data_IF_168870037712
#
_entry.id   IF_168870037712
#
_cell.length_a   1.000
_cell.length_b   1.000
_cell.length_c   1.000
_cell.angle_alpha   90.00
_cell.angle_beta   90.00
_cell.angle_gamma   90.00
#
_symmetry.space_group_name_H-M   'P 1'
#
loop_
_entity.id
_entity.type
_entity.pdbx_description
1 polymer ?
#
# COMPACT_ATOMS: atom_id res chain seq x y z
N UNK A 1 23.89 -4.54 7.79
CA UNK A 1 24.00 -3.24 7.99
C UNK A 1 23.12 -3.06 6.74
N UNK A 2 21.78 -3.42 6.63
CA UNK A 2 21.43 -3.52 5.44
C UNK A 2 21.54 -1.67 4.34
N UNK A 3 22.03 -2.18 3.20
CA UNK A 3 22.82 -0.79 2.02
C UNK A 3 21.06 -0.09 1.23
N UNK A 4 22.48 0.58 0.37
CA UNK A 4 21.21 0.92 -0.74
C UNK A 4 21.04 0.05 -1.87
N UNK A 5 21.61 -1.08 -2.11
CA UNK A 5 21.71 -1.74 -3.10
C UNK A 5 20.56 -2.97 -2.56
N UNK A 6 20.89 -3.51 -1.12
CA UNK A 6 19.81 -4.48 -0.87
C UNK A 6 18.42 -3.46 -0.70
N UNK A 7 18.23 -2.39 -0.71
CA UNK A 7 16.93 -1.63 -1.07
C UNK A 7 16.68 -1.70 -2.06
N UNK A 8 17.31 -1.48 -3.24
CA UNK A 8 17.50 -1.08 -4.82
C UNK A 8 16.61 -2.70 -5.06
N UNK A 9 16.62 -3.83 -4.66
CA UNK A 9 16.94 -5.24 -4.69
C UNK A 9 15.27 -5.45 -4.11
N UNK A 10 15.67 -5.52 -2.99
CA UNK A 10 13.97 -5.54 -2.03
C UNK A 10 12.77 -4.60 -2.14
N UNK A 11 13.20 -3.78 -2.87
CA UNK A 11 11.65 -2.51 -3.29
C UNK A 11 10.52 -3.15 -4.02
N UNK A 12 9.65 -3.15 -3.22
CA UNK A 12 8.43 -3.63 -3.68
C UNK A 12 7.09 -2.81 -3.27
N UNK A 13 6.06 -3.12 -4.11
CA UNK A 13 5.09 -2.49 -3.85
C UNK A 13 4.11 -2.52 -2.48
N UNK A 14 3.35 -1.60 -1.84
CA UNK A 14 2.30 -1.77 -0.48
C UNK A 14 1.23 -2.61 -0.66
N UNK A 15 0.74 -3.02 -1.85
CA UNK A 15 0.10 -4.23 -1.77
C UNK A 15 0.47 -5.45 -2.03
N UNK A 16 1.71 -5.69 -2.29
CA UNK A 16 2.47 -7.01 -2.44
C UNK A 16 3.19 -7.30 -0.48
N UNK A 17 3.42 -6.41 0.32
CA UNK A 17 3.45 -6.28 1.63
C UNK A 17 2.46 -6.25 1.99
N UNK A 18 1.14 -5.93 2.01
CA UNK A 18 0.09 -6.16 2.30
C UNK A 18 -0.46 -7.65 2.23
N UNK A 19 0.01 -7.78 1.07
CA UNK A 19 -0.84 -9.94 1.40
C UNK A 19 -0.16 -10.67 1.41
N UNK A 20 1.80 -10.22 2.13
CA UNK A 20 2.50 -11.43 2.47
C UNK A 20 1.97 -11.59 3.88
N UNK A 21 1.25 -10.40 4.49
CA UNK A 21 0.48 -10.48 5.95
C UNK A 21 -1.33 -10.94 5.69
N UNK A 22 -1.59 -11.13 4.59
CA UNK A 22 -3.08 -11.79 4.58
C UNK A 22 -2.55 -13.28 4.22
N UNK A 23 -2.16 -13.66 3.24
CA UNK A 23 -1.56 -14.65 2.28
C UNK A 23 -0.85 -14.72 1.47
N UNK A 24 0.32 -15.82 1.82
CA UNK A 24 1.57 -15.61 1.25
C UNK A 24 1.61 -16.65 -0.05
N UNK A 25 0.48 -17.30 -0.17
CA UNK A 25 -0.32 -17.92 -1.54
C UNK A 25 -0.51 -17.13 -2.51
N UNK A 26 -1.45 -16.02 -2.39
CA UNK A 26 -1.94 -14.78 -2.61
C UNK A 26 -1.06 -13.75 -3.11
N UNK A 27 0.00 -13.40 -2.55
CA UNK A 27 1.05 -12.83 -2.75
C UNK A 27 1.96 -13.38 -3.98
N UNK A 28 2.05 -14.85 -3.99
CA UNK A 28 2.72 -15.54 -5.02
C UNK A 28 1.90 -15.82 -6.26
N UNK A 29 0.23 -15.57 -6.28
CA UNK A 29 -0.64 -15.32 -7.48
C UNK A 29 -0.06 -14.19 -7.93
N UNK A 30 -0.33 -13.34 -7.37
CA UNK A 30 -0.33 -11.84 -8.00
C UNK A 30 0.98 -11.39 -8.27
N UNK A 31 2.06 -12.26 -7.41
CA UNK A 31 3.42 -11.64 -8.05
C UNK A 31 3.40 -12.38 -9.44
N UNK A 32 2.83 -13.47 -10.23
CA UNK A 32 2.66 -13.88 -11.44
C UNK A 32 1.79 -13.36 -12.66
N UNK A 33 1.15 -12.25 -11.57
CA UNK A 33 0.22 -11.78 -12.98
C UNK A 33 -1.01 -12.53 -12.81
N UNK A 34 -1.54 -13.64 -11.78
CA UNK A 34 -2.71 -13.92 -11.80
C UNK A 34 -3.35 -13.60 -10.51
N UNK A 35 -4.56 -12.55 -10.85
CA UNK A 35 -5.46 -11.88 -9.89
C UNK A 35 -6.62 -12.38 -9.45
N UNK A 36 -6.99 -12.37 -7.86
CA UNK A 36 -7.93 -13.55 -7.44
C UNK A 36 -9.24 -12.03 -7.24
N UNK A 37 -8.97 -10.88 -7.34
CA UNK A 37 -10.05 -10.39 -7.13
C UNK A 37 -11.08 -9.07 -7.92
N UNK A 38 -11.40 -9.99 -9.16
CA UNK A 38 -12.16 -9.43 -10.03
C UNK A 38 -13.46 -9.61 -10.40
N UNK A 39 -13.49 -11.07 -9.12
CA UNK A 39 -15.28 -11.26 -9.04
C UNK A 39 -15.67 -10.50 -7.46
N UNK A 40 -14.69 -9.95 -6.84
CA UNK A 40 -15.38 -9.56 -5.72
C UNK A 40 -16.00 -8.03 -5.87
N UNK A 41 -17.63 -8.48 -5.49
CA UNK A 41 -17.97 -7.52 -5.13
C UNK A 41 -17.64 -6.13 -4.14
N UNK A 42 -17.08 -6.83 -2.93
CA UNK A 42 -16.41 -5.99 -1.90
C UNK A 42 -14.71 -5.50 -2.12
N UNK A 43 -14.47 -5.73 -3.27
CA UNK A 43 -13.21 -5.23 -3.73
C UNK A 43 -13.57 -4.03 -5.01
N UNK A 44 -14.84 -4.19 -5.31
CA UNK A 44 -15.61 -3.66 -6.40
C UNK A 44 -15.56 -2.19 -5.53
N UNK A 45 -16.53 -2.39 -4.48
CA UNK A 45 -17.32 -1.40 -3.78
C UNK A 45 -16.03 -0.51 -3.43
N UNK A 46 -15.04 -1.72 -3.07
CA UNK A 46 -13.96 -0.67 -2.13
C UNK A 46 -13.12 0.60 -3.04
N UNK A 47 -12.80 0.00 -4.48
CA UNK A 47 -12.90 0.77 -5.50
C UNK A 47 -13.36 2.15 -5.83
N UNK A 48 -14.83 1.46 -5.88
CA UNK A 48 -16.09 3.10 -6.03
C UNK A 48 -15.89 3.55 -4.75
N UNK A 49 -15.64 3.44 -3.54
CA UNK A 49 -16.03 3.75 -2.11
C UNK A 49 -14.44 5.11 -2.73
N UNK A 50 -13.47 4.49 -2.96
CA UNK A 50 -12.26 5.32 -3.21
C UNK A 50 -12.27 6.13 -4.40
N UNK A 51 -12.57 5.99 -5.39
CA UNK A 51 -12.74 6.66 -6.84
C UNK A 51 -13.62 7.86 -5.98
N UNK A 52 -15.17 7.73 -5.58
CA UNK A 52 -16.11 8.84 -5.09
C UNK A 52 -15.69 9.39 -3.53
N UNK A 53 -14.56 9.33 -3.07
CA UNK A 53 -14.20 9.81 -1.63
C UNK A 53 -13.12 10.63 -2.33
N UNK A 54 -12.72 10.76 -3.14
CA UNK A 54 -11.40 11.99 -3.88
C UNK A 54 -11.88 13.16 -3.63
N UNK A 55 -13.32 13.04 -4.31
CA UNK A 55 -13.57 14.20 -4.58
C UNK A 55 -13.50 15.38 -3.66
N UNK A 56 -13.64 15.34 -2.21
CA UNK A 56 -13.09 16.42 -1.70
C UNK A 56 -12.07 16.45 -0.79
N UNK A 57 -11.25 15.98 -0.26
CA UNK A 57 -10.45 16.38 0.78
C UNK A 57 -8.90 15.45 0.73
N UNK A 58 -8.86 14.40 0.30
CA UNK A 58 -7.71 13.15 0.33
C UNK A 58 -6.80 13.77 -1.09
N UNK A 59 -5.53 13.80 -0.53
CA UNK A 59 -5.04 13.99 -1.99
C UNK A 59 -4.06 12.35 -1.66
N UNK A 60 -4.33 11.41 -2.76
CA UNK A 60 -3.44 10.08 -2.95
C UNK A 60 -2.06 10.82 -3.62
N UNK A 61 -0.91 10.07 -3.36
CA UNK A 61 0.18 10.20 -4.10
C UNK A 61 0.57 8.98 -4.86
N UNK A 62 1.01 9.16 -5.92
CA UNK A 62 2.08 7.79 -6.13
C UNK A 62 3.29 8.01 -6.30
N UNK A 63 4.40 7.33 -5.70
CA UNK A 63 6.08 7.54 -5.55
C UNK A 63 6.20 6.63 -6.40
N UNK A 64 7.21 7.20 -6.99
CA UNK A 64 8.33 5.96 -7.88
C UNK A 64 7.62 4.79 -9.09
N UNK A 65 5.95 5.69 -9.31
CA UNK A 65 5.32 4.48 -9.89
C UNK A 65 5.29 3.18 -9.04
N UNK A 66 5.47 3.32 -7.79
CA UNK A 66 5.76 1.94 -6.65
C UNK A 66 4.83 1.68 -5.50
N UNK A 67 4.35 2.67 -4.97
CA UNK A 67 3.75 2.99 -3.50
C UNK A 67 2.70 4.42 -4.17
N UNK A 68 1.65 3.50 -3.68
CA UNK A 68 -0.07 4.61 -3.69
C UNK A 68 -0.02 4.83 -2.23
N UNK A 69 -0.23 6.03 -1.87
CA UNK A 69 -0.40 6.61 -0.69
C UNK A 69 -1.69 7.24 -0.13
N UNK A 70 -2.92 6.40 -0.37
CA UNK A 70 -4.21 7.08 -0.27
C UNK A 70 -4.37 8.84 0.55
N UNK A 71 -3.75 9.19 1.95
CA UNK A 71 -3.95 10.48 2.71
C UNK A 71 -2.18 10.46 2.67
N UNK A 72 -2.07 11.82 2.38
CA UNK A 72 -0.31 12.45 2.51
C UNK A 72 -0.99 14.05 3.27
N UNK A 73 -0.38 14.15 4.26
CA UNK A 73 -0.50 15.56 4.94
C UNK A 73 1.23 16.11 4.81
N UNK A 74 1.31 17.39 5.63
CA UNK A 74 2.79 17.76 5.85
C UNK A 74 3.51 17.10 6.81
N UNK A 75 2.40 16.41 7.62
CA UNK A 75 3.44 15.77 8.76
C UNK A 75 3.33 13.54 8.79
N UNK A 76 1.83 13.43 7.70
CA UNK A 76 1.12 12.32 7.93
C UNK A 76 1.13 11.36 6.78
N UNK A 77 0.74 10.28 6.84
CA UNK A 77 0.52 9.16 5.93
C UNK A 77 -0.48 8.58 6.65
N UNK A 78 -1.79 8.28 5.24
CA UNK A 78 -2.64 7.16 5.72
C UNK A 78 -3.05 6.30 4.70
N UNK A 79 -4.01 5.32 5.21
CA UNK A 79 -3.86 4.30 4.24
C UNK A 79 -5.58 3.82 4.99
N UNK A 80 -6.41 3.82 3.68
CA UNK A 80 -7.98 3.86 3.54
C UNK A 80 -8.65 2.65 3.44
N UNK A 81 -8.72 1.48 4.31
CA UNK A 81 -9.17 0.46 4.33
C UNK A 81 -10.66 0.64 4.57
N UNK A 82 -11.85 -0.25 3.44
CA UNK A 82 -13.19 -0.67 3.66
C UNK A 82 -13.84 -1.27 5.22
N UNK A 83 -12.41 -2.04 5.55
CA UNK A 83 -13.32 -3.37 6.94
C UNK A 83 -11.68 -3.07 7.74
N UNK A 84 -11.68 -3.41 8.77
CA UNK A 84 -10.69 -3.27 10.12
C UNK A 84 -10.24 -4.33 9.92
N UNK A 85 -10.99 -5.70 9.65
CA UNK A 85 -10.46 -7.07 9.64
C UNK A 85 -8.85 -7.51 9.04
N UNK A 86 -8.49 -7.04 8.54
CA UNK A 86 -6.82 -6.34 8.06
C UNK A 86 -5.99 -5.83 8.71
N UNK A 87 -6.28 -5.57 10.19
CA UNK A 87 -5.12 -4.29 10.42
C UNK A 87 -3.99 -4.60 10.59
N UNK A 88 -3.64 -5.71 11.14
CA UNK A 88 -2.05 -6.22 10.75
C UNK A 88 -1.51 -6.02 9.42
N UNK A 89 -2.55 -6.63 8.32
CA UNK A 89 -1.59 -5.79 7.17
C UNK A 89 -1.67 -4.42 6.60
N UNK A 90 -2.56 -4.06 7.12
CA UNK A 90 -2.73 -2.36 7.06
C UNK A 90 -1.82 -1.97 7.61
N UNK A 91 -1.18 -2.30 9.09
CA UNK A 91 -0.01 -1.42 10.06
C UNK A 91 1.50 -1.66 8.56
N UNK A 92 1.66 -2.73 8.26
CA UNK A 92 2.69 -3.55 7.44
C UNK A 92 2.86 -2.79 6.97
N UNK A 93 1.77 -2.35 5.64
CA UNK A 93 1.74 -1.02 4.91
C UNK A 93 1.90 -0.20 5.08
N UNK A 94 1.71 0.86 6.01
CA UNK A 94 1.93 2.06 6.49
C UNK A 94 3.45 2.06 6.91
N UNK A 95 4.04 0.88 7.26
CA UNK A 95 5.46 0.72 7.95
C UNK A 95 6.18 1.05 6.61
N UNK A 96 6.04 0.57 5.93
CA UNK A 96 6.91 0.28 4.54
C UNK A 96 6.87 1.58 4.27
N UNK A 97 5.66 2.11 3.97
CA UNK A 97 5.66 3.51 3.54
C UNK A 97 6.45 4.55 4.22
N UNK A 98 6.33 4.47 5.32
CA UNK A 98 7.15 5.31 6.44
C UNK A 98 8.68 4.85 6.09
N UNK A 99 9.35 3.71 6.26
CA UNK A 99 10.23 3.10 5.56
C UNK A 99 10.81 3.83 4.29
N UNK A 100 10.49 3.38 3.49
CA UNK A 100 10.40 4.04 2.04
C UNK A 100 10.81 5.62 2.29
N UNK A 101 9.67 6.44 2.55
CA UNK A 101 9.61 7.37 2.28
C UNK A 101 10.97 8.47 3.14
N UNK A 102 11.24 7.58 4.44
CA UNK A 102 12.63 8.00 4.96
C UNK A 102 13.79 7.68 4.22
N UNK A 103 13.54 6.60 3.54
CA UNK A 103 14.60 6.68 2.30
C UNK A 103 15.27 7.16 0.73
N UNK A 104 14.04 7.81 1.12
CA UNK A 104 14.24 8.92 0.40
C UNK A 104 14.17 10.60 0.70
N UNK A 105 14.66 10.17 2.23
CA UNK A 105 15.34 11.66 2.77
C UNK A 105 13.84 12.00 3.31
N UNK A 106 12.40 11.86 3.53
CA UNK A 106 11.45 12.40 3.88
C UNK A 106 10.54 11.54 4.76
N UNK A 107 10.74 12.80 5.85
CA UNK A 107 10.39 12.00 7.28
C UNK A 107 9.10 12.28 7.46
N UNK A 108 8.01 11.17 8.11
CA UNK A 108 6.77 11.49 8.33
C UNK A 108 6.06 10.65 9.82
N UNK A 109 5.14 10.53 9.62
CA UNK A 109 4.22 9.90 11.14
C UNK A 109 3.12 9.16 9.99
#
# INVERSE_FOLDING_TARGET
MFTEDDFDKLKTTGTKVNYYFVCKRKLWLFSRGIGLEGSSERVSLGKLLHESSYKRHRKSVLIDNLIAIDLVSSQEVGEVKYSDKLKEAARWQLLYYLFYLKRLGVEKR
#
